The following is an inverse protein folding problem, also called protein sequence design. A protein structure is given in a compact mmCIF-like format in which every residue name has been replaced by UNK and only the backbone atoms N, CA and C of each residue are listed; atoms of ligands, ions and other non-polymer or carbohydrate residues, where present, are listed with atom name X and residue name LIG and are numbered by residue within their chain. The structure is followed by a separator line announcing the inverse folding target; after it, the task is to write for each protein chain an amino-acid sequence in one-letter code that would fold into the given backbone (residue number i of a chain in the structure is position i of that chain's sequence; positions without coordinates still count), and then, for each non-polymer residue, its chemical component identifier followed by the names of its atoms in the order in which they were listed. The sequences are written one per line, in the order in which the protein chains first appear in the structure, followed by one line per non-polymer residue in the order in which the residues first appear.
data_IF_816526207944
#
_entry.id   IF_816526207944
#
_cell.length_a   1.000
_cell.length_b   1.000
_cell.length_c   1.000
_cell.angle_alpha   90.00
_cell.angle_beta   90.00
_cell.angle_gamma   90.00
#
_symmetry.space_group_name_H-M   'P 1'
#
loop_
_entity.id
_entity.type
_entity.pdbx_description
1 polymer ?
#
# COMPACT_ATOMS: atom_id res chain seq x y z
N UNK A 1 -8.55 11.18 7.58
CA UNK A 1 -8.37 11.23 5.68
C UNK A 1 -9.14 11.03 4.64
N UNK A 2 -9.30 12.17 4.19
CA UNK A 2 -9.94 13.02 3.15
C UNK A 2 -9.60 13.15 1.86
N UNK A 3 -9.62 12.29 1.09
CA UNK A 3 -9.30 12.31 -0.11
C UNK A 3 -9.92 13.93 -0.88
N UNK A 4 -9.36 14.89 -1.51
CA UNK A 4 -10.04 16.16 -1.83
C UNK A 4 -9.39 16.18 -3.24
N UNK A 5 -8.70 15.56 -3.91
CA UNK A 5 -8.90 15.48 -5.48
C UNK A 5 -7.61 14.49 -6.10
N UNK A 6 -8.02 14.24 -7.22
CA UNK A 6 -6.69 13.09 -7.74
C UNK A 6 -6.29 13.41 -8.92
N UNK A 7 -5.37 13.18 -9.55
CA UNK A 7 -4.18 13.87 -10.71
C UNK A 7 -3.94 12.39 -11.51
N UNK A 8 -4.04 12.14 -13.06
CA UNK A 8 -3.62 11.09 -13.17
C UNK A 8 -2.03 11.34 -13.43
N UNK A 9 -1.27 9.86 -13.29
CA UNK A 9 0.57 9.76 -13.55
C UNK A 9 0.39 9.42 -14.50
N UNK A 10 1.49 10.34 -15.37
CA UNK A 10 2.31 9.54 -16.79
C UNK A 10 2.24 8.00 -16.77
N UNK A 11 1.59 7.87 -18.09
CA UNK A 11 1.32 6.51 -18.46
C UNK A 11 2.41 5.46 -18.52
N UNK A 12 3.59 6.18 -18.34
CA UNK A 12 4.93 5.32 -18.63
C UNK A 12 5.37 4.99 -16.67
N UNK A 13 5.37 5.80 -15.61
CA UNK A 13 4.95 5.74 -14.30
C UNK A 13 4.02 4.92 -14.52
N UNK A 14 2.70 4.90 -14.48
CA UNK A 14 1.66 3.88 -14.09
C UNK A 14 1.75 2.75 -14.14
N UNK A 15 2.27 2.50 -15.94
CA UNK A 15 2.61 0.56 -16.45
C UNK A 15 4.03 0.21 -15.72
N UNK A 16 4.47 1.42 -14.85
CA UNK A 16 5.68 0.70 -14.36
C UNK A 16 5.63 0.15 -12.32
N UNK A 17 4.61 0.82 -12.25
CA UNK A 17 4.17 0.87 -10.46
C UNK A 17 2.91 -0.72 -10.94
N UNK A 18 2.19 -0.65 -11.99
CA UNK A 18 1.55 -2.14 -11.75
C UNK A 18 2.67 -3.28 -12.29
N UNK A 19 3.71 -3.06 -12.37
CA UNK A 19 4.96 -4.60 -12.72
C UNK A 19 5.40 -4.61 -11.08
N UNK A 20 4.99 -5.36 -10.43
CA UNK A 20 5.15 -6.02 -9.20
C UNK A 20 6.57 -6.39 -9.31
N UNK A 21 7.15 -7.21 -10.42
CA UNK A 21 8.02 -8.38 -10.32
C UNK A 21 9.50 -8.05 -11.18
N UNK A 22 9.12 -6.68 -11.84
CA UNK A 22 11.17 -6.30 -12.38
C UNK A 22 11.31 -5.16 -11.55
N UNK A 23 12.48 -4.90 -11.84
CA UNK A 23 13.37 -3.45 -11.80
C UNK A 23 12.49 -2.54 -12.70
N UNK A 24 11.84 -1.24 -12.01
CA UNK A 24 11.12 -0.40 -12.53
C UNK A 24 12.28 0.16 -13.33
N UNK A 25 12.22 0.09 -14.84
CA UNK A 25 12.71 0.77 -15.67
C UNK A 25 11.72 1.98 -15.77
N UNK A 26 12.30 3.31 -14.94
CA UNK A 26 11.35 4.82 -15.24
C UNK A 26 12.30 5.22 -16.01
N UNK A 27 11.20 6.50 -17.13
CA UNK A 27 12.39 7.18 -17.42
C UNK A 27 12.66 8.32 -16.77
N UNK A 28 13.50 8.81 -17.13
CA UNK A 28 14.16 10.07 -16.76
C UNK A 28 13.05 11.36 -16.66
N UNK A 29 11.80 11.22 -17.27
CA UNK A 29 10.49 12.29 -17.24
C UNK A 29 9.52 11.83 -15.91
N UNK A 30 9.86 10.03 -15.73
CA UNK A 30 9.14 9.78 -14.44
C UNK A 30 9.18 9.69 -13.05
N UNK A 31 10.66 10.15 -13.59
CA UNK A 31 11.35 10.53 -12.41
C UNK A 31 11.02 11.75 -11.83
N UNK A 32 11.38 12.67 -13.08
CA UNK A 32 11.12 14.46 -12.48
C UNK A 32 9.78 14.67 -12.31
N UNK A 33 8.48 14.03 -12.43
CA UNK A 33 7.13 14.05 -12.37
C UNK A 33 7.07 13.65 -10.70
N UNK A 34 7.69 12.52 -10.67
CA UNK A 34 8.08 12.04 -8.80
C UNK A 34 8.58 13.11 -7.78
N UNK A 35 9.76 13.74 -8.27
CA UNK A 35 10.82 14.65 -7.80
C UNK A 35 9.74 15.66 -7.49
N UNK A 36 8.76 16.15 -8.95
CA UNK A 36 8.13 17.62 -8.64
C UNK A 36 7.36 17.33 -7.56
N UNK A 37 6.96 16.36 -7.07
CA UNK A 37 5.75 15.97 -6.38
C UNK A 37 6.36 15.27 -4.77
N UNK A 38 7.66 15.53 -4.58
CA UNK A 38 8.04 15.02 -3.12
C UNK A 38 8.46 13.54 -2.87
N UNK A 39 8.85 12.79 -4.49
CA UNK A 39 9.04 11.44 -4.54
C UNK A 39 10.12 11.08 -4.96
N UNK A 40 11.13 10.21 -4.07
CA UNK A 40 12.42 10.12 -4.53
C UNK A 40 12.33 8.68 -4.25
N UNK A 41 13.23 8.17 -5.57
CA UNK A 41 13.85 6.68 -5.64
C UNK A 41 15.26 6.46 -5.15
N UNK A 42 15.21 5.75 -3.82
CA UNK A 42 16.94 5.03 -3.53
C UNK A 42 17.54 4.28 -4.55
N UNK A 43 19.04 4.27 -4.06
CA UNK A 43 20.38 3.46 -5.19
C UNK A 43 18.88 1.72 -5.35
N UNK A 44 18.29 1.27 -4.08
CA UNK A 44 18.16 0.21 -3.75
C UNK A 44 16.28 0.09 -4.61
N UNK A 45 16.07 1.11 -5.12
CA UNK A 45 14.63 0.98 -5.81
C UNK A 45 13.84 1.27 -5.37
N UNK A 46 13.94 1.47 -3.87
CA UNK A 46 12.24 1.85 -2.91
C UNK A 46 12.43 3.70 -2.89
N UNK A 47 11.23 3.80 -3.02
CA UNK A 47 10.64 4.67 -3.35
C UNK A 47 10.04 6.13 -1.76
N UNK A 48 10.54 7.14 -1.12
CA UNK A 48 10.75 7.60 -0.20
C UNK A 48 9.74 9.05 -0.92
N UNK A 49 9.13 9.53 0.31
CA UNK A 49 8.84 10.84 0.26
C UNK A 49 9.58 11.89 1.44
N UNK A 50 9.54 13.26 1.04
CA UNK A 50 9.85 13.93 2.02
C UNK A 50 9.39 14.68 2.91
N UNK A 51 8.18 14.24 3.00
CA UNK A 51 7.21 14.92 3.99
C UNK A 51 6.76 13.61 4.65
N UNK A 52 7.62 12.38 5.02
CA UNK A 52 7.53 11.67 5.57
C UNK A 52 6.25 10.53 4.77
N UNK A 53 6.38 8.73 5.68
CA UNK A 53 5.65 7.90 5.44
C UNK A 53 4.79 7.31 6.55
N UNK A 54 3.74 7.02 6.44
CA UNK A 54 2.78 6.22 6.95
C UNK A 54 2.68 5.00 6.71
N UNK A 55 2.84 3.95 7.37
CA UNK A 55 2.85 2.12 6.82
C UNK A 55 1.53 1.45 7.87
N UNK A 56 0.65 0.99 7.27
CA UNK A 56 -0.77 0.55 7.74
C UNK A 56 -0.16 -0.98 7.44
N UNK A 57 -0.61 -1.93 8.19
CA UNK A 57 -0.37 -3.29 8.02
C UNK A 57 -1.71 -4.10 8.66
N UNK A 58 -2.02 -4.65 7.67
CA UNK A 58 -3.20 -5.51 7.62
C UNK A 58 -3.14 -7.09 8.17
N UNK A 59 -4.21 -7.67 8.82
CA UNK A 59 -3.87 -8.52 8.98
C UNK A 59 -3.85 -10.10 8.28
N UNK A 60 -4.27 -9.55 6.63
CA UNK A 60 -4.21 -9.88 5.78
C UNK A 60 -2.75 -10.08 4.76
N UNK A 61 -1.91 -9.69 5.67
CA UNK A 61 -0.76 -9.42 5.36
C UNK A 61 -0.16 -8.44 4.26
N UNK A 62 -1.35 -7.46 3.60
CA UNK A 62 -1.41 -6.67 3.24
C UNK A 62 -1.03 -5.43 3.89
N UNK A 63 0.14 -4.50 3.30
CA UNK A 63 1.08 -3.74 3.82
C UNK A 63 0.40 -2.05 2.99
N UNK A 64 -0.57 -1.33 3.51
CA UNK A 64 -0.14 0.11 3.03
C UNK A 64 0.66 0.75 3.36
N UNK A 65 1.57 1.37 2.20
CA UNK A 65 2.29 2.83 2.29
C UNK A 65 1.62 4.26 1.48
N UNK A 66 1.17 4.97 2.73
CA UNK A 66 1.53 6.30 2.55
C UNK A 66 2.45 7.43 2.80
N UNK A 67 2.51 7.78 1.42
CA UNK A 67 3.85 8.97 1.50
C UNK A 67 3.42 10.18 1.13
N UNK A 68 3.70 10.94 1.65
CA UNK A 68 3.26 12.76 1.90
C UNK A 68 4.07 13.05 0.89
N UNK A 69 3.69 13.85 -0.28
CA UNK A 69 4.55 14.63 -1.47
C UNK A 69 4.42 16.48 -0.53
N UNK A 70 4.56 16.98 -1.77
CA UNK A 70 4.66 18.56 -2.06
C UNK A 70 3.25 19.03 -1.93
N UNK A 71 3.59 20.32 -1.83
CA UNK A 71 2.48 21.05 -1.70
C UNK A 71 1.48 21.03 -3.63
N UNK A 72 0.22 20.81 -3.50
CA UNK A 72 -0.51 20.53 -4.44
C UNK A 72 -0.85 21.96 -4.78
N UNK A 73 -0.07 22.54 -5.86
CA UNK A 73 -0.63 23.71 -5.78
C UNK A 73 -2.08 23.72 -6.98
N UNK A 74 -3.11 24.38 -6.92
CA UNK A 74 -4.05 24.71 -7.97
C UNK A 74 -5.16 25.52 -7.72
N UNK A 75 -5.83 26.49 -8.24
CA UNK A 75 -7.00 27.41 -8.09
C UNK A 75 -8.01 26.18 -9.50
N UNK A 76 -9.31 26.36 -9.08
CA UNK A 76 -10.40 26.35 -9.79
C UNK A 76 -11.07 24.97 -9.89
N UNK A 77 -11.46 24.63 -10.75
CA UNK A 77 -12.75 23.46 -10.81
C UNK A 77 -11.91 21.97 -10.19
N UNK A 78 -10.24 22.18 -10.51
CA UNK A 78 -9.30 20.56 -10.22
C UNK A 78 -9.50 20.54 -8.16
N UNK A 79 -9.58 21.83 -7.53
CA UNK A 79 -10.06 21.40 -6.13
C UNK A 79 -11.27 21.26 -5.54
N UNK A 80 -12.52 21.20 -6.26
CA UNK A 80 -13.51 21.59 -5.85
C UNK A 80 -14.17 20.59 -5.29
N UNK A 81 -13.88 19.19 -4.71
CA UNK A 81 -14.20 18.34 -4.08
C UNK A 81 -14.73 18.19 -2.66
N UNK A 82 -15.15 19.69 -2.35
CA UNK A 82 -15.80 20.13 -0.64
C UNK A 82 -15.46 21.61 -0.26
N UNK A 83 -15.52 22.39 -0.89
CA UNK A 83 -15.64 23.74 -0.13
C UNK A 83 -17.20 23.93 -0.90
N UNK A 84 -17.82 24.28 0.10
CA UNK A 84 -19.42 24.51 0.13
C UNK A 84 -19.05 26.14 0.02
N UNK A 85 -18.48 26.83 0.00
CA UNK A 85 -18.27 28.08 0.59
C UNK A 85 -17.50 29.05 -0.29
N UNK A 86 -18.51 30.04 -1.42
CA UNK A 86 -17.29 30.31 -2.20
C UNK A 86 -16.60 32.01 -2.12
N UNK A 87 -17.00 32.31 -0.71
CA UNK A 87 -15.85 33.57 -0.29
C UNK A 87 -14.73 33.12 0.56
N UNK A 88 -14.02 31.35 0.58
CA UNK A 88 -12.53 31.15 1.08
C UNK A 88 -11.78 31.13 -0.41
N UNK A 89 -12.04 31.43 -1.76
CA UNK A 89 -11.54 31.38 -2.50
C UNK A 89 -9.87 32.64 -2.89
N UNK A 90 -10.49 33.82 -1.59
CA UNK A 90 -9.55 34.99 -1.30
C UNK A 90 -8.99 34.68 -0.10
N UNK A 91 -9.09 33.48 0.56
CA UNK A 91 -7.92 33.35 2.01
C UNK A 91 -7.13 32.32 1.81
N UNK A 92 -5.99 32.42 1.30
CA UNK A 92 -5.02 31.46 1.47
C UNK A 92 -5.10 30.10 0.48
N UNK A 93 -4.32 29.66 -0.26
CA UNK A 93 -4.27 28.55 -1.31
C UNK A 93 -4.18 28.11 -0.35
N UNK A 94 -5.44 26.59 -0.67
CA UNK A 94 -5.23 25.33 0.42
C UNK A 94 -4.30 24.78 -0.11
N UNK A 95 -3.22 24.81 1.20
CA UNK A 95 -1.72 23.85 1.23
C UNK A 95 -2.28 22.26 1.47
N UNK A 96 -2.86 21.69 0.29
CA UNK A 96 -3.22 20.56 0.10
C UNK A 96 -2.07 19.76 -0.72
N UNK A 97 -1.96 18.45 -0.46
CA UNK A 97 -0.85 18.09 -0.29
C UNK A 97 -0.72 16.34 -1.07
N UNK A 98 0.12 15.83 -2.09
CA UNK A 98 0.29 15.25 -2.74
C UNK A 98 0.05 13.60 -1.57
N UNK A 99 -0.42 12.97 -1.70
CA UNK A 99 -0.34 11.52 -1.34
C UNK A 99 -0.04 10.47 -2.36
N UNK A 100 0.92 9.75 -2.33
CA UNK A 100 1.61 8.33 -3.19
C UNK A 100 1.04 7.01 -2.54
N UNK A 101 0.41 6.09 -2.82
CA UNK A 101 -0.26 5.22 -2.13
C UNK A 101 0.65 3.90 -2.74
N UNK A 102 1.42 2.87 -1.81
CA UNK A 102 1.89 1.71 -2.96
C UNK A 102 0.96 0.79 -1.76
N UNK A 103 1.07 -0.80 -2.33
CA UNK A 103 0.44 -2.28 -1.26
C UNK A 103 2.31 -2.76 -1.57
N UNK A 104 2.05 -3.51 -0.48
CA UNK A 104 3.05 -4.94 -0.55
C UNK A 104 2.67 -5.96 0.25
N UNK A 105 3.01 -7.21 0.12
CA UNK A 105 2.60 -8.29 1.35
C UNK A 105 3.53 -8.51 1.82
N UNK A 106 3.40 -9.16 3.04
CA UNK A 106 4.41 -9.34 3.84
C UNK A 106 3.56 -11.02 4.59
N UNK A 107 4.13 -11.92 4.28
CA UNK A 107 4.00 -12.89 4.77
C UNK A 107 4.47 -13.74 5.54
N UNK A 108 5.29 -12.73 6.57
CA UNK A 108 5.97 -13.78 7.68
C UNK A 108 5.15 -13.46 8.99
N UNK A 109 4.29 -12.96 9.10
CA UNK A 109 3.06 -13.43 10.15
C UNK A 109 2.11 -14.95 9.55
N UNK A 110 2.05 -15.44 8.93
CA UNK A 110 1.68 -16.82 8.14
C UNK A 110 2.72 -17.94 8.24
N UNK A 111 2.75 -18.26 9.70
CA UNK A 111 3.66 -19.46 9.71
C UNK A 111 3.08 -20.82 9.20
N UNK A 112 3.87 -21.20 8.21
CA UNK A 112 4.12 -22.26 7.25
C UNK A 112 3.57 -23.59 8.44
N UNK A 113 2.90 -24.40 7.89
CA UNK A 113 2.29 -25.28 8.82
C UNK A 113 3.33 -26.60 8.05
N UNK A 114 3.83 -27.78 9.20
CA UNK A 114 4.14 -28.86 8.50
C UNK A 114 3.53 -29.65 7.29
N UNK A 115 4.68 -29.54 5.82
CA UNK A 115 4.07 -30.45 5.19
C UNK A 115 4.33 -31.98 5.54
N UNK A 116 3.13 -32.53 4.64
CA UNK A 116 2.67 -34.24 4.96
C UNK A 116 3.96 -34.90 4.14
N UNK A 117 3.95 -35.91 5.06
CA UNK A 117 5.18 -37.16 4.62
C UNK A 117 5.04 -37.42 3.11
N UNK A 118 3.77 -38.06 2.82
CA UNK A 118 3.12 -38.09 1.33
C UNK A 118 2.43 -37.81 0.81
N UNK A 119 1.42 -38.08 0.06
CA UNK A 119 0.37 -37.85 -0.83
C UNK A 119 -0.32 -39.10 -1.06
N UNK A 120 -0.34 -40.08 -0.55
CA UNK A 120 -0.93 -41.75 -0.48
C UNK A 120 -2.41 -41.66 -0.40
N UNK A 121 -2.94 -40.57 0.10
CA UNK A 121 -4.31 -40.62 0.47
C UNK A 121 -5.03 -40.52 -0.33
N UNK A 122 -4.62 -39.79 -1.43
CA UNK A 122 -4.71 -39.14 -2.59
C UNK A 122 -5.47 -39.98 -3.52
N UNK A 123 -4.68 -41.11 -3.49
CA UNK A 123 -5.18 -42.30 -4.54
C UNK A 123 -5.79 -43.32 -3.46
N UNK A 124 -6.11 -43.26 -2.43
CA UNK A 124 -6.99 -44.25 -1.69
C UNK A 124 -8.39 -43.97 -1.24
N UNK A 125 -9.55 -44.89 -1.01
CA UNK A 125 -10.55 -44.24 -0.58
C UNK A 125 -10.77 -43.84 1.39
N UNK A 126 -11.50 -42.97 1.43
CA UNK A 126 -11.24 -42.75 2.76
C UNK A 126 -11.32 -43.59 3.71
N UNK A 127 -12.10 -44.61 3.31
CA UNK A 127 -12.18 -45.82 4.26
C UNK A 127 -11.30 -46.82 4.65
N UNK A 128 -10.42 -46.62 3.56
CA UNK A 128 -9.23 -47.64 3.70
C UNK A 128 -7.70 -46.12 4.24
N UNK A 129 -8.07 -45.50 5.09
CA UNK A 129 -6.97 -44.85 5.72
C UNK A 129 -6.47 -45.11 6.38
N UNK A 130 -5.03 -45.12 6.52
CA UNK A 130 -4.76 -45.36 7.93
C UNK A 130 -4.44 -44.54 8.54
N UNK A 131 -4.35 -44.20 10.33
CA UNK A 131 -3.87 -43.30 11.07
C UNK A 131 -2.72 -42.07 10.60
N UNK A 132 -1.65 -42.65 9.38
CA UNK A 132 -0.75 -42.25 8.95
C UNK A 132 -1.12 -40.81 7.65
N UNK A 133 -2.31 -41.51 6.84
CA UNK A 133 -3.21 -41.12 5.83
C UNK A 133 -3.82 -40.21 6.21
N UNK A 134 -4.21 -40.68 7.49
CA UNK A 134 -5.51 -39.20 8.02
C UNK A 134 -4.03 -38.01 8.65
N UNK A 135 -3.65 -38.58 8.88
CA UNK A 135 -2.50 -37.24 9.57
C UNK A 135 -1.49 -36.62 8.66
N UNK A 136 -1.65 -37.22 7.24
CA UNK A 136 -0.51 -36.38 6.18
C UNK A 136 -2.05 -35.79 5.79
N UNK A 137 -3.08 -36.22 5.58
CA UNK A 137 -4.10 -35.44 4.70
C UNK A 137 -4.86 -34.20 5.64
N UNK A 138 -4.45 -34.03 7.00
CA UNK A 138 -4.65 -32.67 7.95
C UNK A 138 -3.42 -31.96 7.52
N UNK A 139 -1.98 -32.65 7.84
CA UNK A 139 -1.13 -31.85 7.21
C UNK A 139 -0.97 -30.92 5.52
N UNK A 140 -1.57 -31.87 4.84
CA UNK A 140 -2.05 -31.28 3.22
C UNK A 140 -3.07 -30.53 3.14
N UNK A 141 -3.89 -30.41 3.93
CA UNK A 141 -5.39 -29.41 4.20
C UNK A 141 -4.39 -27.86 4.82
N UNK A 142 -4.03 -28.16 5.89
CA UNK A 142 -3.51 -26.52 6.23
C UNK A 142 -2.60 -25.99 5.14
N UNK A 143 -1.64 -27.35 4.97
CA UNK A 143 -0.59 -26.90 4.08
C UNK A 143 -1.37 -26.24 2.36
N UNK A 144 -2.38 -26.53 2.58
CA UNK A 144 -3.05 -25.61 0.88
C UNK A 144 -4.06 -24.64 1.39
N UNK A 145 -4.48 -24.84 2.46
CA UNK A 145 -5.25 -23.52 3.63
C UNK A 145 -4.15 -22.20 3.60
N UNK A 146 -3.11 -22.88 3.94
CA UNK A 146 -2.03 -21.63 4.33
C UNK A 146 -1.82 -21.28 3.13
N UNK A 147 -1.56 -21.68 1.94
CA UNK A 147 -1.08 -21.36 0.86
C UNK A 147 -2.16 -20.61 -0.47
N UNK A 148 -3.03 -20.61 0.00
CA UNK A 148 -4.16 -20.05 -0.48
C UNK A 148 -4.15 -18.73 0.33
N UNK A 149 -3.57 -18.80 1.48
CA UNK A 149 -3.81 -17.25 2.33
C UNK A 149 -2.59 -16.47 1.55
N UNK A 150 -1.80 -16.99 1.23
CA UNK A 150 -0.39 -16.22 0.94
C UNK A 150 -0.23 -15.49 -0.73
N UNK A 151 -0.96 -16.53 -1.17
CA UNK A 151 -1.89 -16.13 -2.36
C UNK A 151 -2.29 -15.50 -2.81
N UNK A 152 -3.69 -15.54 -2.38
CA UNK A 152 -4.73 -14.30 -1.90
C UNK A 152 -4.28 -13.16 -1.02
N UNK A 153 -3.16 -12.91 -0.61
CA UNK A 153 -2.77 -11.93 0.39
C UNK A 153 -1.99 -10.92 -1.39
N UNK A 154 -1.22 -12.22 -1.52
CA UNK A 154 -0.03 -11.24 -2.84
C UNK A 154 -1.29 -10.70 -3.98
N UNK A 155 -1.88 -11.61 -4.02
CA UNK A 155 -3.04 -10.96 -5.50
C UNK A 155 -3.21 -9.72 -5.03
N UNK A 156 -4.18 -10.08 -4.21
CA UNK A 156 -5.11 -8.31 -3.02
C UNK A 156 -4.14 -7.17 -3.50
N UNK A 157 -2.58 -7.15 -2.80
CA UNK A 157 -1.65 -6.69 -2.84
C UNK A 157 -1.38 -5.94 -4.35
N UNK A 158 -1.41 -7.22 -5.22
CA UNK A 158 -1.42 -6.74 -7.04
C UNK A 158 -2.67 -5.88 -7.06
N UNK A 159 -3.37 -6.42 -7.18
CA UNK A 159 -4.96 -5.61 -7.61
C UNK A 159 -5.15 -4.15 -6.97
N UNK A 160 -4.76 -4.04 -5.29
CA UNK A 160 -4.53 -2.93 -4.83
C UNK A 160 -3.53 -1.94 -5.63
N UNK A 161 -2.15 -2.61 -5.58
CA UNK A 161 -1.58 -1.74 -6.51
C UNK A 161 -1.64 -1.09 -8.19
N UNK A 162 -2.28 -1.86 -8.58
CA UNK A 162 -2.87 -1.70 -10.29
C UNK A 162 -4.45 -0.78 -9.59
N UNK A 163 -4.98 -0.82 -8.85
CA UNK A 163 -6.26 0.41 -8.31
C UNK A 163 -5.42 1.70 -8.11
N UNK A 164 -4.18 2.01 -7.48
CA UNK A 164 -3.40 3.34 -7.38
C UNK A 164 -2.12 4.16 -8.35
N UNK A 165 -1.82 2.40 -8.71
CA UNK A 165 -0.80 3.16 -9.52
C UNK A 165 -1.33 4.47 -10.82
N UNK A 166 -2.76 4.12 -10.85
CA UNK A 166 -2.48 5.50 -11.95
C UNK A 166 -3.01 6.69 -11.46
N UNK A 167 -2.95 6.77 -10.06
CA UNK A 167 -3.59 8.33 -10.02
C UNK A 167 -2.47 8.88 -8.72
N UNK A 168 -2.08 9.93 -8.74
CA UNK A 168 -1.23 10.94 -7.45
C UNK A 168 -3.31 11.59 -6.42
N UNK A 169 -3.18 10.89 -5.33
CA UNK A 169 -3.91 11.22 -4.49
C UNK A 169 -3.86 12.73 -4.09
N UNK A 170 -4.96 13.62 -3.74
CA UNK A 170 -4.35 14.92 -2.90
C UNK A 170 -5.69 15.37 -1.81
N UNK A 171 -4.58 15.40 -0.72
CA UNK A 171 -5.34 15.24 0.92
C UNK A 171 -5.52 16.70 1.02
N UNK A 172 -5.96 16.95 2.12
CA UNK A 172 -6.19 18.22 2.88
C UNK A 172 -4.77 18.44 3.89
N UNK A 173 -4.83 20.17 4.01
CA UNK A 173 -3.75 20.02 5.02
C UNK A 173 -3.27 19.79 6.31
N UNK A 174 -5.35 19.94 6.74
CA UNK A 174 -5.38 19.79 7.67
C UNK A 174 -5.53 17.82 8.27
N UNK A 175 -5.92 17.40 7.29
CA UNK A 175 -5.22 15.78 7.83
C UNK A 175 -4.33 15.06 7.78
N UNK A 176 -3.23 16.29 6.92
CA UNK A 176 -1.73 15.83 6.68
C UNK A 176 -1.57 16.47 8.56
N UNK A 177 -1.75 17.16 8.85
CA UNK A 177 -1.00 17.54 10.42
C UNK A 177 -1.24 16.57 11.21
N UNK A 178 -3.10 15.88 11.36
CA UNK A 178 -3.10 14.66 11.87
C UNK A 178 -1.52 13.74 11.97
N UNK A 179 -1.46 13.51 11.00
CA UNK A 179 -0.67 12.69 10.55
C UNK A 179 1.19 12.88 10.99
N UNK A 180 1.32 14.82 10.73
CA UNK A 180 2.84 15.18 11.40
C UNK A 180 2.47 15.64 12.36
N UNK A 181 2.80 13.84 13.50
CA UNK A 181 3.13 14.10 14.78
C UNK A 181 4.20 15.09 15.05
N UNK A 182 4.76 15.72 15.36
CA UNK A 182 5.84 16.27 15.62
C UNK A 182 6.22 15.69 17.16
N UNK A 183 8.11 15.59 17.14
CA UNK A 183 8.41 15.03 18.60
C UNK A 183 7.87 15.81 19.29
N UNK A 184 7.74 16.71 19.68
CA UNK A 184 6.68 17.49 21.01
C UNK A 184 5.10 17.00 21.46
N UNK A 185 4.53 16.97 20.22
CA UNK A 185 3.10 15.63 20.19
C UNK A 185 3.10 14.92 20.89
N UNK A 186 4.29 13.81 20.96
CA UNK A 186 4.35 12.32 21.46
C UNK A 186 5.71 12.60 22.55
N UNK A 187 5.46 14.00 23.43
CA UNK A 187 6.18 13.83 24.80
C UNK A 187 5.06 14.60 25.51
N UNK A 188 3.98 13.48 25.88
CA UNK A 188 3.21 13.52 26.58
C UNK A 188 4.35 13.46 28.09
N UNK A 189 4.26 14.65 28.78
CA UNK A 189 5.07 14.38 29.94
C UNK A 189 4.59 12.78 30.59
N UNK A 190 6.07 12.33 31.06
CA UNK A 190 6.29 11.51 32.37
C UNK A 190 5.83 11.78 33.61
N UNK A 191 4.76 11.81 34.28
CA UNK A 191 4.43 12.10 35.62
C UNK A 191 4.22 10.81 36.18
N UNK A 192 5.47 10.84 36.37
CA UNK A 192 6.14 9.75 37.54
C UNK A 192 7.59 9.73 38.45
#
# INVERSE_FOLDING_TARGET
LKIVGVRTKPEGLSASLKRTENAVELSQNDMRSLQSKGYYFGRDGNLFSNEGEMEIRCNDGVIYTLRFGEIAYGSGFDVSAGVDDPDQLDKGVAENRYLFVTTSFDGSNFKEPKQPANTDFLNKADSLWSEADKTNKNLYDAHQAWQQKIDAGKTRSDELNQRFADWYYVISNEDFKKFDLSREDLMTKKNG
#
